data_IF_876008687090
#
_entry.id   IF_876008687090
#
_cell.length_a   1.000
_cell.length_b   1.000
_cell.length_c   1.000
_cell.angle_alpha   90.00
_cell.angle_beta   90.00
_cell.angle_gamma   90.00
#
_symmetry.space_group_name_H-M   'P 1'
#
loop_
_entity.id
_entity.type
_entity.pdbx_description
1 polymer ?
#
# COMPACT_ATOMS: atom_id res chain seq x y z
N UNK A 1 0.58 -7.75 -27.69
CA UNK A 1 0.44 -6.36 -26.39
C UNK A 1 1.44 -5.71 -25.88
N UNK A 2 1.40 -4.46 -26.45
CA UNK A 2 2.59 -3.67 -26.03
C UNK A 2 2.77 -3.57 -24.90
N UNK A 3 4.40 -4.02 -24.04
CA UNK A 3 4.66 -4.15 -22.92
C UNK A 3 4.83 -2.56 -21.86
N UNK A 4 3.65 -1.87 -22.26
CA UNK A 4 2.62 -1.11 -21.30
C UNK A 4 3.38 -1.17 -19.96
N UNK A 5 4.35 -0.82 -19.04
CA UNK A 5 5.22 -1.28 -18.20
C UNK A 5 4.58 -2.18 -17.38
N UNK A 6 4.43 -3.39 -17.41
CA UNK A 6 4.12 -4.66 -16.16
C UNK A 6 4.77 -3.95 -14.73
N UNK A 7 5.17 -3.23 -14.60
CA UNK A 7 6.11 -2.53 -13.62
C UNK A 7 4.93 -1.41 -13.38
N UNK A 8 4.13 -0.43 -14.25
CA UNK A 8 3.70 0.51 -13.71
C UNK A 8 1.93 -0.38 -13.90
N UNK A 9 1.40 -1.51 -14.47
CA UNK A 9 0.66 -2.30 -14.09
C UNK A 9 0.58 -2.81 -12.56
N UNK A 10 1.63 -3.48 -12.14
CA UNK A 10 2.31 -3.90 -10.66
C UNK A 10 2.04 -2.08 -9.23
N UNK A 11 2.62 -0.97 -10.08
CA UNK A 11 2.13 -0.04 -9.06
C UNK A 11 0.76 0.18 -8.82
N UNK A 12 -0.06 0.36 -9.79
CA UNK A 12 -1.53 0.75 -9.70
C UNK A 12 -1.90 -0.21 -9.40
N UNK A 13 -1.93 -1.28 -9.20
CA UNK A 13 -2.94 -2.75 -8.67
C UNK A 13 -2.21 -2.33 -7.31
N UNK A 14 -1.03 -2.43 -6.85
CA UNK A 14 -0.88 -2.17 -5.38
C UNK A 14 -1.31 -0.89 -4.85
N UNK A 15 -1.43 0.11 -5.30
CA UNK A 15 -2.35 1.51 -5.08
C UNK A 15 -3.69 1.33 -5.25
N UNK A 16 -4.20 0.46 -6.05
CA UNK A 16 -5.73 0.60 -6.22
C UNK A 16 -6.12 -0.63 -4.48
N UNK A 17 -6.00 -1.54 -4.51
CA UNK A 17 -5.38 -2.42 -3.20
C UNK A 17 -4.98 -1.06 -2.13
N UNK A 18 -4.51 -0.88 -1.78
CA UNK A 18 -4.30 0.34 -0.82
C UNK A 18 -5.29 0.98 -0.50
N UNK A 19 -5.98 1.63 -1.44
CA UNK A 19 -7.08 2.89 -1.54
C UNK A 19 -8.64 2.44 -1.26
N UNK A 20 -8.23 1.01 -2.45
CA UNK A 20 -10.10 0.90 -2.15
C UNK A 20 -10.54 -0.25 -1.69
N UNK A 21 -9.29 -1.30 -1.17
CA UNK A 21 -9.63 -2.56 -0.56
C UNK A 21 -9.58 -2.49 0.82
N UNK A 22 -9.04 -1.46 1.23
CA UNK A 22 -8.34 -1.29 2.45
C UNK A 22 -8.63 -0.03 3.19
N UNK A 23 -9.46 0.05 4.61
CA UNK A 23 -9.34 1.54 4.71
C UNK A 23 -8.74 2.51 5.60
N UNK A 24 -6.88 2.10 4.82
CA UNK A 24 -5.41 2.55 5.08
C UNK A 24 -5.62 4.33 4.74
N UNK A 25 -6.38 5.11 4.19
CA UNK A 25 -6.46 6.49 4.31
C UNK A 25 -7.65 6.65 5.75
N UNK A 26 -8.16 6.25 5.90
CA UNK A 26 -9.13 6.62 6.80
C UNK A 26 -8.44 6.13 8.22
N UNK A 27 -7.39 4.67 7.81
CA UNK A 27 -6.45 4.83 9.19
C UNK A 27 -5.65 5.72 9.18
N UNK A 28 -5.01 6.50 8.22
CA UNK A 28 -4.34 7.74 8.11
C UNK A 28 -4.45 8.91 8.43
N UNK A 29 -5.92 8.95 8.36
CA UNK A 29 -6.41 10.24 9.05
C UNK A 29 -7.00 10.56 10.25
N UNK A 30 -7.38 8.79 10.78
CA UNK A 30 -7.57 9.34 12.17
C UNK A 30 -6.16 8.97 13.58
N UNK A 31 -4.78 8.82 12.95
CA UNK A 31 -3.91 9.52 13.44
C UNK A 31 -3.48 10.87 13.54
N UNK A 32 -3.62 11.71 12.22
CA UNK A 32 -3.33 13.06 11.75
C UNK A 32 -3.74 13.97 13.01
N UNK A 33 -2.27 14.87 12.97
CA UNK A 33 -2.62 15.89 14.66
C UNK A 33 -1.99 15.64 15.72
N UNK A 34 -1.57 14.27 15.83
CA UNK A 34 -1.00 13.92 17.09
C UNK A 34 0.16 13.36 17.11
N UNK A 35 1.15 13.57 18.08
CA UNK A 35 2.61 13.10 18.47
C UNK A 35 2.89 11.99 17.85
N UNK A 36 3.89 11.84 17.42
CA UNK A 36 4.13 10.33 16.83
C UNK A 36 3.38 9.84 15.45
N UNK A 37 2.50 11.00 14.70
CA UNK A 37 1.88 10.34 13.33
C UNK A 37 2.69 10.28 12.39
N UNK A 38 3.80 10.37 12.43
CA UNK A 38 4.67 9.58 11.17
C UNK A 38 4.83 8.32 11.27
N UNK A 39 5.25 8.08 12.25
CA UNK A 39 5.82 6.77 13.12
C UNK A 39 4.40 5.67 13.14
N UNK A 40 3.19 6.48 13.39
CA UNK A 40 1.89 5.33 13.20
C UNK A 40 1.29 4.95 11.30
N UNK A 41 1.55 6.30 10.69
CA UNK A 41 1.77 6.11 9.55
C UNK A 41 2.49 5.38 8.79
N UNK A 42 3.72 4.95 9.17
CA UNK A 42 4.29 4.55 8.63
C UNK A 42 4.40 2.94 8.80
N UNK A 43 3.68 2.67 10.25
CA UNK A 43 3.88 1.22 10.70
C UNK A 43 2.07 1.05 9.92
N UNK A 44 1.30 2.05 9.38
CA UNK A 44 0.00 1.31 9.26
C UNK A 44 0.14 0.89 7.58
N UNK A 45 0.91 1.88 6.65
CA UNK A 45 1.88 1.48 5.93
C UNK A 45 2.50 0.15 5.26
N UNK A 46 2.82 0.07 6.18
CA UNK A 46 3.50 -1.45 6.39
C UNK A 46 2.97 -2.58 6.56
N UNK A 47 2.18 -2.67 7.26
CA UNK A 47 1.05 -3.50 7.48
C UNK A 47 0.35 -3.42 6.43
N UNK A 48 -0.07 -2.49 5.82
CA UNK A 48 -1.24 -2.74 4.54
C UNK A 48 -0.45 -3.41 3.59
N UNK A 49 0.82 -3.13 2.96
CA UNK A 49 1.72 -3.56 1.74
C UNK A 49 1.84 -5.03 2.14
N UNK A 50 1.96 -5.54 3.55
CA UNK A 50 2.23 -6.72 4.00
C UNK A 50 1.03 -7.76 3.42
N UNK A 51 -0.22 -7.09 3.50
CA UNK A 51 -1.13 -8.08 3.63
C UNK A 51 -1.42 -8.23 2.19
N UNK A 52 -0.77 -6.99 1.64
CA UNK A 52 -0.73 -7.20 -0.12
C UNK A 52 0.16 -8.33 -0.41
N UNK A 53 1.01 -8.44 -0.14
CA UNK A 53 2.43 -9.20 -0.21
C UNK A 53 1.93 -10.57 0.00
N UNK A 54 1.62 -11.04 0.79
CA UNK A 54 0.69 -12.18 1.90
C UNK A 54 -0.20 -12.70 0.49
N UNK A 55 -1.44 -12.15 0.30
CA UNK A 55 -2.30 -12.33 -0.80
C UNK A 55 -2.07 -12.67 -1.93
N UNK A 56 -1.14 -11.67 -2.47
CA UNK A 56 -1.29 -11.55 -3.54
C UNK A 56 0.53 -11.67 -4.12
N UNK A 57 1.31 -12.72 -3.94
CA UNK A 57 2.69 -13.11 -4.10
C UNK A 57 3.19 -12.15 -5.46
N UNK A 58 2.56 -12.37 -6.14
CA UNK A 58 3.06 -11.62 -7.68
C UNK A 58 3.49 -10.23 -7.47
N UNK A 59 2.80 -9.60 -6.54
CA UNK A 59 3.47 -8.47 -6.00
C UNK A 59 3.75 -7.61 -4.99
N UNK A 60 4.54 -9.28 -4.33
CA UNK A 60 5.48 -8.53 -3.19
C UNK A 60 6.76 -8.06 -3.78
N UNK A 61 7.77 -7.71 -4.78
CA UNK A 61 8.24 -7.26 -5.13
C UNK A 61 8.10 -5.48 -5.25
N UNK A 62 6.54 -5.35 -5.63
CA UNK A 62 6.18 -3.81 -5.90
C UNK A 62 5.81 -3.08 -4.58
N UNK A 63 5.45 -4.40 -3.34
CA UNK A 63 4.94 -3.75 -2.25
C UNK A 63 6.19 -3.23 -1.44
N UNK A 64 7.25 -4.45 -1.34
CA UNK A 64 8.87 -4.34 -0.80
C UNK A 64 9.94 -2.48 -1.24
N UNK A 65 9.47 -2.24 -2.27
CA UNK A 65 9.85 -0.99 -3.20
C UNK A 65 10.08 0.44 -2.17
#
# INVERSE_FOLDING_TARGET
>A
MSSADTAALQRWAVNYLRHVQTDYDWRRDRVAGRVGVIDARLLIGERVLNAIADQYRYLAAECAR
#
